data_IF_483591682100
#
_entry.id   IF_483591682100
#
_cell.length_a   1.000
_cell.length_b   1.000
_cell.length_c   1.000
_cell.angle_alpha   90.00
_cell.angle_beta   90.00
_cell.angle_gamma   90.00
#
_symmetry.space_group_name_H-M   'P 1'
#
loop_
_entity.id
_entity.type
_entity.pdbx_description
1 polymer ?
#
# COMPACT_ATOMS: atom_id res chain seq x y z
N UNK A 1 4.09 -9.37 -0.86
CA UNK A 1 3.92 -8.29 -1.65
C UNK A 1 4.42 -6.67 -0.80
N UNK A 2 4.85 -5.99 -1.62
CA UNK A 2 5.56 -4.73 -0.95
C UNK A 2 5.14 -3.68 -1.49
N UNK A 3 4.73 -2.50 -1.38
CA UNK A 3 4.95 -0.76 -1.98
C UNK A 3 7.15 -0.67 -2.14
N UNK A 4 6.65 -0.11 -3.25
CA UNK A 4 8.18 0.72 -3.43
C UNK A 4 8.03 1.45 -4.52
N UNK A 5 8.94 2.38 -3.64
CA UNK A 5 8.94 4.03 -4.41
C UNK A 5 10.37 4.11 -5.40
N UNK A 6 10.03 4.28 -6.79
CA UNK A 6 10.94 4.89 -7.40
C UNK A 6 10.94 6.08 -8.11
N UNK A 7 12.47 6.41 -8.23
CA UNK A 7 12.35 7.64 -8.93
C UNK A 7 12.56 7.77 -10.44
N UNK A 8 12.22 8.59 -11.14
CA UNK A 8 12.28 8.69 -12.78
C UNK A 8 12.08 10.32 -13.24
N UNK A 9 13.73 10.73 -13.96
CA UNK A 9 13.52 12.20 -13.68
C UNK A 9 13.42 12.91 -12.38
N UNK A 10 12.30 13.99 -12.47
CA UNK A 10 11.94 14.82 -11.41
C UNK A 10 10.66 13.65 -10.56
N UNK A 11 10.39 12.91 -10.94
CA UNK A 11 9.21 12.12 -10.44
C UNK A 11 9.39 11.39 -9.57
N UNK A 12 8.61 11.26 -8.24
CA UNK A 12 8.84 9.56 -8.01
C UNK A 12 7.30 8.80 -7.87
N UNK A 13 7.53 7.13 -8.21
CA UNK A 13 5.96 6.97 -8.75
C UNK A 13 5.93 5.47 -7.18
N UNK A 14 4.73 4.88 -6.85
CA UNK A 14 4.44 4.24 -6.11
C UNK A 14 4.22 2.89 -7.06
N UNK A 15 4.91 1.84 -6.53
CA UNK A 15 4.94 0.52 -7.23
C UNK A 15 4.50 -0.39 -6.71
N UNK A 16 3.54 -1.43 -6.43
CA UNK A 16 3.18 -2.71 -5.46
C UNK A 16 4.46 -3.98 -6.32
N UNK A 17 4.34 -4.51 -6.02
CA UNK A 17 5.66 -5.39 -5.98
C UNK A 17 5.57 -6.55 -5.20
N UNK A 18 5.84 -8.04 -5.88
CA UNK A 18 5.94 -9.07 -5.56
C UNK A 18 6.84 -10.09 -5.55
N UNK A 19 7.56 -11.10 -4.91
CA UNK A 19 8.47 -11.93 -5.12
C UNK A 19 7.87 -13.02 -5.60
N UNK A 20 8.63 -13.58 -6.22
CA UNK A 20 8.35 -14.76 -6.99
C UNK A 20 9.10 -15.84 -7.33
N UNK A 21 9.12 -17.10 -7.32
CA UNK A 21 10.17 -17.90 -7.75
C UNK A 21 10.73 -18.06 -9.43
N UNK A 22 11.54 -18.09 -10.03
CA UNK A 22 11.28 -18.26 -11.82
C UNK A 22 11.41 -19.67 -11.74
N UNK A 23 11.61 -20.01 -12.84
CA UNK A 23 11.90 -21.71 -13.32
C UNK A 23 12.86 -22.57 -12.78
N UNK A 24 14.27 -21.96 -12.32
CA UNK A 24 15.17 -22.11 -11.89
C UNK A 24 15.31 -22.53 -10.12
N UNK A 25 13.97 -21.71 -9.82
CA UNK A 25 14.23 -21.84 -8.35
C UNK A 25 14.65 -20.61 -7.42
N UNK A 26 14.50 -19.54 -8.68
CA UNK A 26 15.75 -18.15 -7.80
C UNK A 26 14.51 -17.28 -7.38
N UNK A 27 14.83 -16.85 -6.53
CA UNK A 27 13.93 -15.49 -5.94
C UNK A 27 14.25 -14.53 -6.89
N UNK A 28 13.05 -13.98 -7.54
CA UNK A 28 13.23 -12.81 -8.11
C UNK A 28 12.23 -11.55 -7.76
N UNK A 29 11.80 -10.78 -8.24
CA UNK A 29 10.82 -9.37 -7.87
C UNK A 29 10.24 -9.41 -9.59
N UNK A 30 9.03 -8.78 -9.44
CA UNK A 30 8.52 -8.42 -10.64
C UNK A 30 7.39 -7.14 -9.63
N UNK A 31 6.97 -5.94 -10.52
CA UNK A 31 6.26 -5.01 -10.41
C UNK A 31 5.02 -5.75 -11.02
N UNK A 32 3.58 -5.59 -10.10
CA UNK A 32 2.75 -5.81 -9.89
C UNK A 32 1.68 -4.93 -10.66
N UNK A 33 2.14 -3.72 -9.92
CA UNK A 33 1.21 -2.83 -10.63
C UNK A 33 1.99 -1.10 -10.18
N UNK A 34 1.80 -0.46 -11.13
CA UNK A 34 2.36 1.44 -10.72
C UNK A 34 0.91 2.24 -10.24
N UNK A 35 0.73 2.17 -8.92
CA UNK A 35 -0.41 2.82 -8.17
C UNK A 35 -0.47 4.09 -8.43
N UNK A 36 0.77 5.07 -9.36
CA UNK A 36 0.50 6.50 -9.25
C UNK A 36 2.21 7.03 -9.08
N UNK A 37 1.54 8.70 -9.19
CA UNK A 37 2.63 9.14 -9.03
C UNK A 37 2.78 9.34 -7.03
N UNK A 38 3.70 9.59 -6.18
CA UNK A 38 3.60 9.71 -5.04
C UNK A 38 3.09 10.65 -4.73
N UNK A 39 2.98 11.65 -4.82
CA UNK A 39 2.51 13.23 -4.47
C UNK A 39 0.80 12.56 -4.96
N UNK A 40 0.15 12.28 -5.88
CA UNK A 40 -0.79 11.69 -6.07
C UNK A 40 -1.70 10.77 -5.11
N UNK A 41 -0.69 9.91 -4.46
CA UNK A 41 -1.04 9.19 -3.59
C UNK A 41 -1.15 9.65 -2.18
N UNK A 42 -0.03 10.53 -1.89
CA UNK A 42 -0.27 11.30 -0.57
C UNK A 42 -1.51 12.66 -0.63
N UNK A 43 -2.04 12.66 -1.67
CA UNK A 43 -3.11 13.29 -1.74
C UNK A 43 -4.37 12.51 -1.82
N UNK A 44 -4.18 11.40 -1.20
CA UNK A 44 -5.34 10.40 -1.37
C UNK A 44 -6.04 10.00 -2.43
N UNK A 45 -5.21 10.11 -3.86
CA UNK A 45 -6.06 9.21 -4.87
C UNK A 45 -6.07 7.95 -4.94
N UNK A 46 -5.25 7.30 -4.07
CA UNK A 46 -5.28 5.50 -3.93
C UNK A 46 -6.17 5.10 -2.54
N UNK A 47 -6.90 6.24 -2.03
CA UNK A 47 -7.95 5.82 -1.14
C UNK A 47 -8.91 4.86 -1.61
N UNK A 48 -9.50 4.88 -2.48
CA UNK A 48 -10.54 3.98 -3.14
C UNK A 48 -9.82 2.99 -3.19
N UNK A 49 -8.23 2.34 -3.41
CA UNK A 49 -8.12 0.79 -3.72
C UNK A 49 -7.51 0.59 -2.14
N UNK A 50 -6.86 1.09 -1.09
CA UNK A 50 -6.91 1.21 0.05
C UNK A 50 -8.36 0.68 0.86
N UNK A 51 -8.92 1.26 0.83
CA UNK A 51 -10.60 1.05 1.29
C UNK A 51 -11.46 -0.59 0.60
N UNK A 52 -10.80 -0.62 -0.66
CA UNK A 52 -11.31 -2.08 -1.36
C UNK A 52 -10.81 -3.03 -0.80
N UNK A 53 -9.10 -2.80 -0.28
CA UNK A 53 -8.85 -3.59 -0.01
C UNK A 53 -8.95 -4.32 1.59
N UNK A 54 -9.33 -3.07 2.62
CA UNK A 54 -9.52 -3.32 3.52
C UNK A 54 -11.27 -3.88 4.14
N UNK A 55 -12.12 -3.85 3.27
CA UNK A 55 -13.48 -4.21 2.67
C UNK A 55 -13.26 -5.96 2.01
N UNK A 56 -12.00 -6.21 1.51
CA UNK A 56 -11.57 -7.58 1.19
C UNK A 56 -11.10 -8.61 2.99
N UNK A 57 -10.41 -7.97 3.14
CA UNK A 57 -9.90 -7.94 4.87
C UNK A 57 -10.67 -7.94 5.80
N UNK A 58 -11.56 -7.56 5.93
CA UNK A 58 -12.87 -7.58 6.98
C UNK A 58 -12.72 -6.51 7.46
N UNK A 59 -11.64 -5.37 7.40
CA UNK A 59 -11.35 -4.34 7.95
C UNK A 59 -12.10 -2.90 7.70
N UNK A 60 -12.02 -2.02 8.86
CA UNK A 60 -12.79 -1.00 8.46
C UNK A 60 -12.24 -0.04 7.54
N UNK A 61 -12.92 0.97 6.60
CA UNK A 61 -12.00 1.95 5.80
C UNK A 61 -11.79 2.89 6.75
N UNK A 62 -10.70 3.90 5.44
CA UNK A 62 -9.85 4.79 6.48
C UNK A 62 -10.71 5.57 6.76
N UNK A 63 -11.86 5.73 6.15
CA UNK A 63 -13.51 6.71 7.01
C UNK A 63 -13.90 6.06 7.97
N UNK A 64 -14.10 5.04 8.38
CA UNK A 64 -14.84 4.19 9.41
C UNK A 64 -13.52 4.04 10.59
N UNK A 65 -12.32 3.81 10.07
CA UNK A 65 -11.20 4.07 11.38
C UNK A 65 -10.93 2.70 11.81
N UNK A 66 -10.46 2.52 13.42
CA UNK A 66 -10.43 1.62 14.16
C UNK A 66 -11.15 1.93 15.33
N UNK A 67 -12.36 3.22 15.53
CA UNK A 67 -13.10 3.62 16.66
C UNK A 67 -12.26 4.25 17.36
N UNK A 68 -13.00 4.54 17.91
CA UNK A 68 -12.02 5.47 19.60
C UNK A 68 -11.51 4.60 20.62
N UNK A 69 -10.56 4.58 20.85
CA UNK A 69 -9.31 4.38 22.00
C UNK A 69 -9.41 4.90 23.23
N UNK A 70 -10.17 3.88 24.02
CA UNK A 70 -10.05 4.44 25.37
C UNK A 70 -8.52 4.38 26.31
N UNK A 71 -7.59 5.34 26.43
CA UNK A 71 -6.43 4.76 27.43
C UNK A 71 -6.95 5.02 28.87
N UNK A 72 -6.43 3.67 29.44
CA UNK A 72 -6.26 4.08 30.94
C UNK A 72 -5.69 5.17 31.74
N UNK A 73 -5.88 5.95 32.29
CA UNK A 73 -5.04 7.06 33.55
C UNK A 73 -3.64 6.50 33.58
N UNK A 74 -3.05 6.70 33.93
CA UNK A 74 -1.52 6.50 34.39
C UNK A 74 -1.81 6.68 35.59
N UNK A 75 -0.95 5.38 36.57
CA UNK A 75 -1.30 5.17 37.93
C UNK A 75 -0.03 5.93 38.70
#
# INVERSE_FOLDING_TARGET
MFVKITTSGPRKYVKLVESYRDAAGVSRQRVVATLGRLESVAAGEASPLINGLLRAAGQPTLEQGTGEVAFAPAR
#
